data_IF_651650619840
#
_entry.id   IF_651650619840
#
_cell.length_a   1.000
_cell.length_b   1.000
_cell.length_c   1.000
_cell.angle_alpha   90.00
_cell.angle_beta   90.00
_cell.angle_gamma   90.00
#
_symmetry.space_group_name_H-M   'P 1'
#
loop_
_entity.id
_entity.type
_entity.pdbx_description
1 polymer ?
#
# COMPACT_ATOMS: atom_id res chain seq x y z
N UNK A 1 -34.59 -38.17 20.76
CA UNK A 1 -33.32 -36.80 20.29
C UNK A 1 -33.21 -37.31 19.01
N UNK A 2 -34.38 -37.02 18.15
CA UNK A 2 -33.61 -37.82 16.65
C UNK A 2 -32.91 -36.74 15.59
N UNK A 3 -31.31 -36.91 15.82
CA UNK A 3 -31.12 -35.86 14.99
C UNK A 3 -31.07 -35.81 13.59
N UNK A 4 -31.57 -34.98 12.94
CA UNK A 4 -32.26 -34.82 11.52
C UNK A 4 -30.77 -35.25 10.47
N UNK A 5 -30.85 -36.36 9.76
CA UNK A 5 -29.54 -36.68 8.89
C UNK A 5 -29.22 -35.78 7.48
N UNK A 6 -30.06 -34.73 7.48
CA UNK A 6 -30.13 -33.31 6.69
C UNK A 6 -28.93 -32.35 7.44
N UNK A 7 -28.42 -31.87 8.73
CA UNK A 7 -27.58 -31.67 9.32
C UNK A 7 -25.93 -31.86 9.60
N UNK A 8 -25.36 -32.54 7.89
CA UNK A 8 -24.29 -32.76 8.06
C UNK A 8 -23.70 -31.30 7.32
N UNK A 9 -22.63 -30.32 8.30
CA UNK A 9 -22.03 -29.58 7.59
C UNK A 9 -21.41 -29.80 6.16
N UNK A 10 -21.75 -29.67 4.87
CA UNK A 10 -20.99 -29.99 4.27
C UNK A 10 -19.92 -29.20 3.93
N UNK A 11 -18.85 -30.31 4.78
CA UNK A 11 -17.27 -30.68 4.05
C UNK A 11 -17.17 -29.87 2.70
N UNK A 12 -16.61 -28.60 3.11
CA UNK A 12 -16.01 -28.39 1.20
C UNK A 12 -14.82 -28.79 1.43
N UNK A 13 -14.80 -29.57 0.11
CA UNK A 13 -13.55 -30.61 -0.42
C UNK A 13 -12.89 -29.07 -1.17
N UNK A 14 -11.83 -28.99 -0.77
CA UNK A 14 -10.93 -27.57 -1.35
C UNK A 14 -11.00 -28.33 -2.90
N UNK A 15 -10.66 -29.28 -3.43
CA UNK A 15 -10.55 -29.84 -4.56
C UNK A 15 -11.74 -30.18 -5.32
N UNK A 16 -12.87 -30.09 -4.57
CA UNK A 16 -13.91 -30.30 -5.13
C UNK A 16 -13.72 -29.33 -6.45
N UNK A 17 -14.37 -29.63 -8.03
CA UNK A 17 -14.57 -28.77 -8.94
C UNK A 17 -15.60 -27.64 -8.28
N UNK A 18 -16.59 -27.82 -7.99
CA UNK A 18 -17.33 -26.34 -7.69
C UNK A 18 -17.04 -25.55 -7.01
N UNK A 19 -15.50 -25.73 -5.89
CA UNK A 19 -15.04 -24.98 -4.90
C UNK A 19 -13.80 -24.23 -5.76
N UNK A 20 -13.90 -25.31 -6.97
CA UNK A 20 -12.68 -24.34 -7.52
C UNK A 20 -13.01 -23.60 -8.71
N UNK A 21 -14.95 -23.76 -9.06
CA UNK A 21 -15.66 -22.52 -10.21
C UNK A 21 -15.75 -21.40 -9.14
N UNK A 22 -16.34 -21.75 -7.78
CA UNK A 22 -16.53 -20.52 -6.98
C UNK A 22 -15.27 -19.94 -6.60
N UNK A 23 -14.23 -20.25 -6.72
CA UNK A 23 -12.67 -19.43 -6.84
C UNK A 23 -12.25 -18.68 -8.03
N UNK A 24 -12.66 -19.27 -8.85
CA UNK A 24 -12.64 -19.02 -10.08
C UNK A 24 -13.52 -17.39 -10.46
N UNK A 25 -14.49 -17.78 -10.39
CA UNK A 25 -15.76 -17.00 -9.93
C UNK A 25 -15.59 -15.73 -9.04
N UNK A 26 -15.07 -16.16 -7.69
CA UNK A 26 -14.69 -15.11 -7.24
C UNK A 26 -13.60 -14.02 -7.86
N UNK A 27 -12.71 -15.02 -8.16
CA UNK A 27 -10.84 -13.84 -9.19
C UNK A 27 -11.60 -13.18 -10.21
N UNK A 28 -12.31 -14.00 -11.03
CA UNK A 28 -13.30 -13.15 -11.98
C UNK A 28 -13.53 -11.62 -11.95
N UNK A 29 -14.22 -11.63 -11.10
CA UNK A 29 -15.19 -10.24 -10.21
C UNK A 29 -14.43 -9.64 -10.05
N UNK A 30 -12.88 -10.04 -8.99
CA UNK A 30 -12.09 -9.08 -8.47
C UNK A 30 -10.85 -8.49 -9.97
N UNK A 31 -10.76 -8.64 -10.90
CA UNK A 31 -10.47 -8.96 -12.18
C UNK A 31 -11.11 -7.45 -13.01
N UNK A 32 -12.42 -7.16 -12.19
CA UNK A 32 -13.25 -6.42 -13.04
C UNK A 32 -12.62 -4.69 -12.72
N UNK A 33 -11.44 -4.39 -11.63
CA UNK A 33 -11.19 -3.18 -11.12
C UNK A 33 -9.65 -3.06 -12.13
N UNK A 34 -9.71 -1.74 -12.63
CA UNK A 34 -8.86 -1.96 -13.70
C UNK A 34 -7.63 -1.85 -12.62
N UNK A 35 -6.64 -2.43 -13.34
CA UNK A 35 -5.35 -2.57 -12.38
C UNK A 35 -4.58 -1.08 -11.91
N UNK A 36 -4.77 0.11 -12.82
CA UNK A 36 -3.89 1.36 -12.54
C UNK A 36 -4.80 2.04 -10.99
N UNK A 37 -6.48 1.80 -11.17
CA UNK A 37 -7.00 2.35 -9.90
C UNK A 37 -6.62 1.59 -8.11
N UNK A 38 -5.74 0.23 -8.25
CA UNK A 38 -5.35 -0.65 -7.37
C UNK A 38 -4.39 -0.28 -7.30
N UNK A 39 -3.44 -0.05 -8.34
CA UNK A 39 -1.81 0.66 -8.13
C UNK A 39 -2.17 2.15 -7.49
N UNK A 40 -3.06 2.93 -8.09
CA UNK A 40 -2.45 3.98 -7.00
C UNK A 40 -2.99 4.08 -5.42
N UNK A 41 -4.30 3.39 -5.46
CA UNK A 41 -4.61 2.94 -3.88
C UNK A 41 -3.60 2.67 -3.12
N UNK A 42 -2.65 2.02 -3.51
CA UNK A 42 -1.43 1.10 -3.32
C UNK A 42 -0.37 2.24 -2.77
N UNK A 43 -0.07 3.07 -4.19
CA UNK A 43 0.88 4.32 -3.49
C UNK A 43 0.51 5.40 -2.96
N UNK A 44 -1.26 5.42 -2.71
CA UNK A 44 -1.31 6.23 -1.65
C UNK A 44 -1.45 5.62 -0.17
N UNK A 45 -1.47 4.49 0.19
CA UNK A 45 -1.25 4.34 1.22
C UNK A 45 0.25 3.67 1.60
N UNK A 46 1.22 3.77 0.44
CA UNK A 46 2.71 3.94 0.67
C UNK A 46 3.01 5.53 1.49
N UNK A 47 2.34 6.08 0.37
CA UNK A 47 2.77 7.97 0.85
C UNK A 47 2.27 7.82 2.02
N UNK A 48 0.91 7.58 3.15
CA UNK A 48 0.31 7.52 4.13
C UNK A 48 1.26 7.17 5.04
N UNK A 49 2.02 5.29 4.80
CA UNK A 49 3.03 5.30 5.85
C UNK A 49 4.04 6.09 5.93
N UNK A 50 4.45 6.64 4.71
CA UNK A 50 5.79 7.70 4.97
C UNK A 50 5.53 8.37 5.73
N UNK A 51 4.19 9.26 5.79
CA UNK A 51 4.03 10.83 6.58
C UNK A 51 3.45 10.09 7.67
N UNK A 52 3.09 8.89 8.34
CA UNK A 52 2.80 8.41 9.23
C UNK A 52 4.31 8.42 10.33
N UNK A 53 5.24 7.72 9.39
CA UNK A 53 6.74 7.74 9.92
C UNK A 53 7.58 9.16 10.26
N UNK A 54 7.28 9.95 9.34
CA UNK A 54 7.72 11.06 9.85
C UNK A 54 7.32 12.01 10.49
N UNK A 55 6.21 11.99 10.69
CA UNK A 55 5.68 12.85 11.65
C UNK A 55 5.02 12.02 12.75
N UNK A 56 6.22 10.76 13.10
CA UNK A 56 6.55 10.57 14.61
C UNK A 56 7.50 11.22 15.61
N UNK A 57 7.27 10.59 16.70
CA UNK A 57 7.94 11.45 17.82
C UNK A 57 9.14 10.68 18.57
N UNK A 58 10.03 10.33 18.30
CA UNK A 58 10.92 11.41 17.56
C UNK A 58 10.97 10.55 15.93
N UNK A 59 10.86 11.43 14.90
CA UNK A 59 10.34 10.92 13.35
C UNK A 59 11.35 9.73 12.85
N UNK A 60 10.73 8.82 12.41
CA UNK A 60 11.53 7.38 12.17
C UNK A 60 11.83 7.76 10.59
N UNK A 61 13.31 7.86 10.76
CA UNK A 61 13.95 8.84 9.16
C UNK A 61 14.09 7.03 8.22
N UNK A 62 14.26 6.63 8.60
CA UNK A 62 15.02 5.17 7.94
C UNK A 62 13.67 4.65 7.28
N UNK A 63 12.40 4.68 8.27
CA UNK A 63 11.12 4.10 7.66
C UNK A 63 10.22 4.94 6.70
N UNK A 64 10.81 5.89 6.90
CA UNK A 64 9.92 7.47 6.22
C UNK A 64 10.36 7.08 4.71
N UNK A 65 11.95 6.81 4.66
CA UNK A 65 12.80 6.80 3.52
C UNK A 65 12.57 5.72 2.38
N UNK A 66 12.03 4.70 3.12
CA UNK A 66 11.91 3.77 2.39
C UNK A 66 10.28 3.45 1.83
N UNK A 67 9.58 3.92 2.27
CA UNK A 67 8.32 4.15 1.86
C UNK A 67 8.41 5.28 1.11
N UNK A 68 8.91 6.28 0.96
CA UNK A 68 9.27 7.69 0.01
C UNK A 68 9.62 6.69 -1.17
N UNK A 69 10.75 6.07 -1.61
CA UNK A 69 11.74 5.42 -2.11
C UNK A 69 10.68 4.50 -3.11
N UNK A 70 10.13 3.43 -2.38
CA UNK A 70 8.98 2.99 -2.99
C UNK A 70 7.82 3.80 -3.67
N UNK A 71 7.28 5.02 -2.81
CA UNK A 71 6.26 5.49 -3.98
C UNK A 71 6.81 6.16 -5.09
N UNK A 72 8.53 6.80 -4.99
CA UNK A 72 9.05 7.04 -5.99
C UNK A 72 9.56 6.10 -7.21
N UNK A 73 9.54 4.63 -6.75
CA UNK A 73 9.72 3.79 -7.90
C UNK A 73 8.57 3.80 -8.62
N UNK A 74 7.04 3.62 -7.93
CA UNK A 74 6.26 3.60 -9.03
C UNK A 74 6.22 4.55 -9.70
N UNK A 75 5.80 5.92 -9.24
CA UNK A 75 5.32 7.20 -9.26
C UNK A 75 6.45 7.55 -10.65
N UNK A 76 7.00 7.51 -10.65
CA UNK A 76 8.79 7.71 -11.90
C UNK A 76 8.57 6.71 -12.89
N UNK A 77 8.33 5.09 -12.32
CA UNK A 77 8.93 4.42 -13.22
C UNK A 77 7.52 3.78 -13.94
N UNK A 78 5.93 4.15 -13.52
CA UNK A 78 4.89 3.94 -13.95
C UNK A 78 4.61 5.12 -14.66
N UNK A 79 4.91 6.65 -14.36
CA UNK A 79 4.56 7.62 -15.15
C UNK A 79 3.22 7.75 -15.61
N UNK A 80 3.13 7.89 -16.59
CA UNK A 80 1.25 7.99 -17.42
C UNK A 80 0.79 7.21 -17.38
N UNK A 81 1.18 5.74 -17.09
CA UNK A 81 0.27 4.82 -16.67
C UNK A 81 -0.50 4.56 -15.75
N UNK A 82 -0.56 5.90 -14.56
CA UNK A 82 -0.78 5.22 -13.55
C UNK A 82 -2.53 6.16 -14.20
N UNK A 83 -2.72 6.64 -15.05
CA UNK A 83 -3.84 7.36 -15.40
C UNK A 83 -3.66 8.97 -14.71
N UNK A 84 -5.32 9.22 -14.75
CA UNK A 84 -5.42 10.88 -14.12
C UNK A 84 -4.48 11.55 -13.07
N UNK A 85 -4.31 10.37 -12.32
CA UNK A 85 -3.83 10.61 -10.74
C UNK A 85 -2.41 10.88 -10.74
N UNK A 86 -1.79 10.79 -12.20
CA UNK A 86 -0.28 10.61 -11.74
C UNK A 86 0.56 12.02 -11.24
N UNK A 87 0.00 13.53 -12.21
CA UNK A 87 0.55 14.54 -11.71
C UNK A 87 0.17 14.44 -10.16
N UNK A 88 -1.21 14.48 -10.08
CA UNK A 88 -1.03 14.58 -8.08
C UNK A 88 0.11 13.83 -7.30
N UNK A 89 0.21 12.67 -7.64
CA UNK A 89 1.00 11.83 -7.26
C UNK A 89 2.41 12.28 -7.27
N UNK A 90 3.03 12.57 -8.61
CA UNK A 90 4.21 13.50 -8.66
C UNK A 90 4.27 14.59 -7.85
N UNK A 91 3.37 15.52 -8.09
CA UNK A 91 3.45 16.58 -6.48
C UNK A 91 3.87 16.29 -5.25
N UNK A 92 2.78 15.36 -4.86
CA UNK A 92 2.59 14.65 -3.76
C UNK A 92 3.93 14.11 -2.86
N UNK A 93 4.68 13.17 -4.58
CA UNK A 93 6.07 12.94 -3.90
C UNK A 93 6.79 14.37 -3.78
N UNK A 94 6.86 14.87 -4.91
CA UNK A 94 7.55 15.89 -4.25
C UNK A 94 7.29 16.27 -3.22
N UNK A 95 6.45 16.69 -2.24
CA UNK A 95 5.93 17.70 -1.34
C UNK A 95 6.56 16.69 0.41
N UNK A 96 6.37 15.25 0.05
CA UNK A 96 6.86 14.32 0.92
C UNK A 96 8.31 14.13 0.82
N UNK A 97 9.05 14.84 0.00
CA UNK A 97 10.48 14.42 -0.24
C UNK A 97 10.91 15.78 -0.04
N UNK A 98 10.28 17.08 0.09
CA UNK A 98 10.75 18.48 0.72
C UNK A 98 10.67 18.39 2.62
N UNK A 99 9.67 18.09 2.75
CA UNK A 99 9.43 17.16 4.52
C UNK A 99 10.36 16.51 4.81
N UNK A 100 10.73 15.54 4.29
CA UNK A 100 11.85 14.55 4.61
C UNK A 100 13.05 15.35 4.57
N UNK A 101 14.02 16.36 3.95
CA UNK A 101 15.16 16.69 3.74
C UNK A 101 14.63 17.83 5.00
N UNK A 102 13.25 18.31 5.59
CA UNK A 102 13.32 19.80 6.26
C UNK A 102 13.19 18.85 7.87
N UNK A 103 12.66 18.32 7.95
CA UNK A 103 12.64 17.06 9.57
C UNK A 103 14.18 16.36 9.37
N UNK A 104 15.14 15.87 8.82
CA UNK A 104 16.14 15.37 8.63
C UNK A 104 16.98 16.92 9.38
N UNK A 105 17.33 17.53 8.83
CA UNK A 105 17.78 18.74 9.06
C UNK A 105 17.95 19.45 9.88
N UNK A 106 16.45 19.33 10.52
CA UNK A 106 16.60 19.85 12.00
C UNK A 106 17.10 18.59 13.15
N UNK A 107 16.70 17.47 12.26
CA UNK A 107 17.33 16.22 13.76
C UNK A 107 19.28 16.43 13.59
N UNK A 108 19.07 16.57 12.52
CA UNK A 108 20.51 16.88 12.48
C UNK A 108 21.41 18.26 12.80
N UNK A 109 20.60 19.02 13.42
CA UNK A 109 21.07 20.15 13.70
C UNK A 109 20.83 20.16 15.09
N UNK A 110 20.24 19.22 15.51
CA UNK A 110 19.26 19.30 17.07
C UNK A 110 21.00 18.53 17.66
N UNK A 111 21.48 16.93 17.08
CA UNK A 111 22.14 16.47 17.61
C UNK A 111 23.29 17.51 17.64
N UNK A 112 24.33 17.79 19.10
CA UNK A 112 25.18 18.72 19.41
C UNK A 112 26.75 17.45 18.78
N UNK A 113 27.84 18.55 17.76
CA UNK A 113 28.59 18.37 17.50
C UNK A 113 29.54 17.69 19.22
N UNK A 114 29.14 16.34 19.19
CA UNK A 114 29.94 15.58 20.11
C UNK A 114 31.86 15.76 20.00
N UNK A 115 32.93 16.80 19.88
CA UNK A 115 33.91 16.79 19.76
C UNK A 115 34.88 15.63 21.18
#
# INVERSE_FOLDING_TARGET
MNQDPTQRPVEIDPESQEALAALAETRQRIAEVPANIVVVNHVMGLYELAAIHLSAEPPRLDQAALAIDAVACIVEGLGSRLGEEYKTLQDALGNIRLAFVQIKGVIDNAAPLIN
#
